data_IF_332997981216
#
_entry.id   IF_332997981216
#
_cell.length_a   1.000
_cell.length_b   1.000
_cell.length_c   1.000
_cell.angle_alpha   90.00
_cell.angle_beta   90.00
_cell.angle_gamma   90.00
#
_symmetry.space_group_name_H-M   'P 1'
#
loop_
_entity.id
_entity.type
_entity.pdbx_description
1 polymer ?
#
# COMPACT_ATOMS: atom_id res chain seq x y z
N UNK A 1 -9.23 36.42 50.57
CA UNK A 1 -9.65 35.44 49.20
C UNK A 1 -8.33 35.29 48.56
N UNK A 2 -8.21 34.51 48.03
CA UNK A 2 -7.49 33.52 47.09
C UNK A 2 -7.78 33.67 45.62
N UNK A 3 -7.79 34.77 44.69
CA UNK A 3 -7.82 34.87 43.42
C UNK A 3 -7.20 33.70 42.80
N UNK A 4 -8.20 32.54 42.29
CA UNK A 4 -7.83 31.74 41.41
C UNK A 4 -7.67 31.85 40.05
N UNK A 5 -6.37 31.86 39.22
CA UNK A 5 -5.53 32.41 38.01
C UNK A 5 -6.23 30.97 37.08
N UNK A 6 -7.43 31.35 36.39
CA UNK A 6 -7.66 30.24 35.41
C UNK A 6 -6.92 30.27 34.31
N UNK A 7 -6.32 29.47 33.98
CA UNK A 7 -5.52 28.61 32.93
C UNK A 7 -6.45 28.27 31.41
N UNK A 8 -6.79 29.30 31.10
CA UNK A 8 -7.17 28.99 29.29
C UNK A 8 -6.35 28.21 28.78
N UNK A 9 -6.35 26.71 28.30
CA UNK A 9 -5.96 26.17 27.85
C UNK A 9 -6.40 26.74 26.41
N UNK A 10 -5.51 26.86 25.38
CA UNK A 10 -5.90 27.38 23.76
C UNK A 10 -6.64 26.19 23.14
N UNK A 11 -7.70 26.68 22.37
CA UNK A 11 -9.13 25.83 21.93
C UNK A 11 -7.95 24.97 21.37
N UNK A 12 -8.08 23.50 21.25
CA UNK A 12 -7.14 22.91 19.84
C UNK A 12 -7.65 23.12 18.37
N UNK A 13 -6.83 23.74 17.54
CA UNK A 13 -7.72 24.21 16.97
C UNK A 13 -7.82 22.66 15.95
N UNK A 14 -9.18 22.24 15.82
CA UNK A 14 -9.31 21.27 15.36
C UNK A 14 -8.33 21.55 13.47
N UNK A 15 -7.75 20.60 13.26
CA UNK A 15 -6.70 20.19 12.17
C UNK A 15 -8.31 19.88 11.28
N UNK A 16 -8.26 20.90 9.92
CA UNK A 16 -9.37 20.68 8.96
C UNK A 16 -8.99 19.04 8.92
N UNK A 17 -10.54 18.33 9.40
CA UNK A 17 -10.46 16.52 8.60
C UNK A 17 -10.37 16.66 7.18
N UNK A 18 -9.42 16.01 6.85
CA UNK A 18 -8.49 15.53 5.38
C UNK A 18 -9.55 15.53 4.30
N UNK A 19 -10.09 16.32 3.91
CA UNK A 19 -11.56 15.40 2.99
C UNK A 19 -10.91 14.67 2.13
N UNK A 20 -11.57 13.51 2.10
CA UNK A 20 -11.15 12.37 1.21
C UNK A 20 -10.73 13.00 -0.21
N UNK A 21 -9.97 13.05 -0.93
CA UNK A 21 -9.27 13.38 -2.35
C UNK A 21 -9.46 12.77 -3.47
N UNK A 22 -10.16 11.46 -2.86
CA UNK A 22 -10.56 10.47 -3.91
C UNK A 22 -11.85 10.06 -4.10
N UNK A 23 -12.35 9.66 -5.03
CA UNK A 23 -13.55 8.95 -4.72
C UNK A 23 -13.54 7.34 -4.69
N UNK A 24 -14.10 6.17 -4.06
CA UNK A 24 -14.20 4.72 -3.89
C UNK A 24 -13.78 4.19 -5.39
N UNK A 25 -14.37 4.58 -6.72
CA UNK A 25 -14.04 4.35 -7.68
C UNK A 25 -12.31 4.45 -8.25
N UNK A 26 -12.26 6.09 -8.04
CA UNK A 26 -10.44 5.90 -8.10
C UNK A 26 -9.62 5.31 -7.27
N UNK A 27 -10.16 5.08 -6.10
CA UNK A 27 -9.28 3.70 -5.50
C UNK A 27 -9.15 2.09 -6.05
N UNK A 28 -10.17 2.39 -6.13
CA UNK A 28 -10.44 1.01 -7.19
C UNK A 28 -9.76 0.70 -8.35
N UNK A 29 -9.50 2.00 -8.98
CA UNK A 29 -9.02 1.83 -10.73
C UNK A 29 -7.39 1.92 -10.28
N UNK A 30 -6.93 2.21 -9.12
CA UNK A 30 -5.97 2.56 -9.05
C UNK A 30 -5.47 0.91 -8.25
N UNK A 31 -6.31 0.65 -7.63
CA UNK A 31 -6.13 -1.01 -6.83
C UNK A 31 -5.91 -2.12 -8.07
N UNK A 32 -6.75 -1.98 -9.04
CA UNK A 32 -6.87 -3.24 -10.52
C UNK A 32 -5.56 -2.79 -11.28
N UNK A 33 -4.84 -1.28 -11.32
CA UNK A 33 -3.65 -1.40 -12.09
C UNK A 33 -2.18 -1.64 -11.45
N UNK A 34 -2.01 -1.59 -9.77
CA UNK A 34 -1.38 -1.80 -9.10
C UNK A 34 -1.12 -3.43 -9.13
N UNK A 35 -2.50 -3.98 -8.70
CA UNK A 35 -2.51 -5.51 -8.55
C UNK A 35 -2.37 -6.12 -10.13
N UNK A 36 -2.71 -5.66 -11.02
CA UNK A 36 -2.40 -6.42 -12.46
C UNK A 36 -0.60 -5.83 -13.08
N UNK A 37 0.52 -4.74 -12.24
CA UNK A 37 1.43 -4.49 -12.63
C UNK A 37 2.28 -5.80 -11.23
N UNK A 38 2.08 -5.71 -10.40
CA UNK A 38 2.01 -6.41 -9.28
C UNK A 38 2.55 -8.08 -9.90
N UNK A 39 1.27 -8.53 -10.36
CA UNK A 39 0.67 -10.02 -10.95
C UNK A 39 1.71 -10.12 -12.46
N UNK A 40 2.28 -9.30 -13.31
CA UNK A 40 3.37 -9.28 -14.34
C UNK A 40 4.29 -9.68 -13.71
N UNK A 41 4.74 -8.69 -12.65
CA UNK A 41 6.15 -8.89 -12.25
C UNK A 41 6.12 -9.96 -11.36
N UNK A 42 5.49 -10.96 -10.49
CA UNK A 42 5.78 -12.10 -10.52
C UNK A 42 5.62 -13.29 -11.34
N UNK A 43 4.66 -13.29 -12.13
CA UNK A 43 4.62 -14.11 -13.57
C UNK A 43 5.93 -14.04 -14.33
N UNK A 44 6.46 -13.07 -14.37
CA UNK A 44 8.29 -12.77 -14.90
C UNK A 44 9.01 -13.33 -13.99
N UNK A 45 8.95 -13.24 -12.66
CA UNK A 45 9.97 -13.52 -11.90
C UNK A 45 9.91 -15.30 -11.27
N UNK A 46 8.52 -15.73 -11.37
CA UNK A 46 8.17 -17.09 -11.65
C UNK A 46 9.12 -17.77 -12.93
N UNK A 47 8.72 -17.16 -14.25
CA UNK A 47 9.72 -17.54 -15.16
C UNK A 47 11.00 -17.99 -15.04
N UNK A 48 11.74 -16.99 -14.72
CA UNK A 48 13.16 -16.91 -14.44
C UNK A 48 13.76 -17.96 -13.73
N UNK A 49 12.95 -17.36 -12.19
CA UNK A 49 13.48 -18.99 -11.00
C UNK A 49 13.43 -20.10 -11.72
N UNK A 50 12.51 -20.62 -12.62
CA UNK A 50 12.02 -22.18 -13.37
C UNK A 50 13.18 -21.88 -14.18
N UNK A 51 13.65 -21.33 -14.79
CA UNK A 51 14.48 -21.34 -15.97
C UNK A 51 16.17 -21.26 -15.38
N UNK A 52 16.12 -20.77 -13.94
CA UNK A 52 17.69 -20.33 -13.50
C UNK A 52 17.39 -22.25 -12.86
N UNK A 53 16.46 -22.52 -12.33
CA UNK A 53 16.43 -24.03 -11.48
C UNK A 53 16.92 -25.13 -12.51
N UNK A 54 16.23 -24.72 -14.03
CA UNK A 54 16.59 -26.23 -14.90
C UNK A 54 18.24 -25.54 -15.18
N UNK A 55 19.21 -24.68 -15.72
CA UNK A 55 19.27 -24.44 -17.03
C UNK A 55 20.77 -23.95 -16.05
N UNK A 56 20.98 -23.10 -14.43
CA UNK A 56 21.83 -22.80 -13.88
C UNK A 56 21.83 -23.27 -12.22
N UNK A 57 21.36 -24.79 -11.74
CA UNK A 57 20.51 -25.28 -10.39
C UNK A 57 22.34 -24.56 -9.55
N UNK A 58 23.49 -24.71 -9.87
CA UNK A 58 24.30 -24.36 -9.26
C UNK A 58 24.44 -23.31 -8.57
N UNK A 59 23.64 -22.11 -9.49
CA UNK A 59 24.07 -20.64 -9.18
C UNK A 59 22.89 -20.32 -7.78
N UNK A 60 23.17 -21.21 -6.63
CA UNK A 60 21.88 -20.53 -5.36
C UNK A 60 22.12 -19.66 -5.19
N UNK A 61 23.03 -18.36 -5.73
CA UNK A 61 23.39 -17.30 -5.14
C UNK A 61 22.05 -16.51 -6.00
N UNK A 62 21.97 -16.41 -7.33
CA UNK A 62 21.56 -15.58 -8.01
C UNK A 62 20.10 -16.12 -7.81
N UNK A 63 19.49 -17.57 -8.01
CA UNK A 63 18.13 -18.32 -7.51
C UNK A 63 17.96 -17.92 -5.87
N UNK A 64 18.65 -17.66 -4.92
CA UNK A 64 17.99 -16.99 -3.49
C UNK A 64 17.83 -15.58 -3.98
N UNK A 65 18.40 -14.50 -4.39
CA UNK A 65 18.43 -13.27 -4.99
C UNK A 65 16.75 -13.63 -5.82
N UNK A 66 16.71 -14.01 -6.36
CA UNK A 66 15.43 -13.74 -7.38
C UNK A 66 14.04 -14.14 -6.33
N UNK A 67 14.01 -15.03 -5.43
CA UNK A 67 13.20 -15.80 -4.43
C UNK A 67 13.06 -14.39 -3.46
N UNK A 68 14.02 -14.19 -2.87
CA UNK A 68 13.64 -12.99 -2.18
C UNK A 68 13.33 -11.45 -2.75
N UNK A 69 13.61 -11.69 -4.42
CA UNK A 69 12.58 -10.18 -4.85
C UNK A 69 11.66 -10.31 -5.22
N UNK A 70 10.76 -11.49 -4.98
CA UNK A 70 9.58 -11.95 -5.30
C UNK A 70 9.01 -12.09 -4.09
N UNK A 71 9.68 -12.18 -2.75
CA UNK A 71 8.76 -11.85 -1.46
C UNK A 71 8.88 -10.23 -1.15
N UNK A 72 10.00 -9.72 -1.69
CA UNK A 72 9.66 -8.19 -1.63
C UNK A 72 8.42 -7.49 -2.56
N UNK A 73 8.21 -8.26 -3.97
CA UNK A 73 7.61 -7.46 -4.39
C UNK A 73 5.64 -8.15 -3.79
N UNK A 74 5.73 -9.27 -2.88
CA UNK A 74 4.42 -9.64 -2.04
C UNK A 74 4.42 -8.98 -0.83
N UNK A 75 5.63 -8.49 -0.43
CA UNK A 75 5.29 -7.68 0.63
C UNK A 75 5.04 -6.29 0.24
N UNK A 76 5.27 -6.24 -0.49
CA UNK A 76 4.83 -4.61 -1.30
C UNK A 76 3.47 -4.37 -1.73
N UNK A 77 3.08 -5.49 -2.42
CA UNK A 77 2.00 -5.39 -3.35
C UNK A 77 0.42 -5.74 -1.38
N UNK A 78 1.31 -6.81 -0.72
CA UNK A 78 0.23 -6.05 1.12
C UNK A 78 0.05 -5.17 1.43
N UNK A 79 1.52 -4.53 1.49
CA UNK A 79 1.21 -2.62 2.40
C UNK A 79 0.47 -2.45 1.29
N UNK A 80 0.65 -2.72 -0.36
CA UNK A 80 -0.65 -1.17 -1.13
C UNK A 80 -1.51 -2.14 -0.92
N UNK A 81 -2.28 -3.35 -0.86
CA UNK A 81 -3.34 -3.80 -0.48
C UNK A 81 -3.99 -3.19 0.60
N UNK A 82 -3.58 -3.06 1.69
CA UNK A 82 -3.74 -2.46 3.06
C UNK A 82 -4.05 -0.93 3.45
N UNK A 83 -2.65 0.11 2.66
CA UNK A 83 -3.18 1.07 2.18
C UNK A 83 -4.40 1.59 1.48
N UNK A 84 -4.61 0.95 0.44
CA UNK A 84 -5.84 0.99 -0.50
C UNK A 84 -7.31 0.81 0.29
N UNK A 85 -7.00 -0.11 1.07
CA UNK A 85 -8.23 -0.39 2.33
C UNK A 85 -8.67 1.00 3.19
N UNK A 86 -7.55 1.11 3.48
CA UNK A 86 -7.68 2.32 4.73
C UNK A 86 -8.23 3.57 3.73
N UNK A 87 -7.73 3.41 2.63
CA UNK A 87 -8.42 4.78 1.34
C UNK A 87 -9.50 4.63 1.29
N UNK A 88 -10.36 3.40 0.84
CA UNK A 88 -11.39 3.08 1.21
C UNK A 88 -12.59 3.39 2.12
N UNK A 89 -12.04 3.14 3.23
CA UNK A 89 -12.75 3.17 4.46
C UNK A 89 -12.77 4.91 4.55
N UNK A 90 -11.71 5.85 4.16
CA UNK A 90 -12.19 7.16 3.99
C UNK A 90 -12.42 8.06 2.96
N UNK A 91 -12.31 7.04 1.85
CA UNK A 91 -13.17 7.69 0.43
C UNK A 91 -14.74 8.15 0.38
N UNK A 92 -14.96 8.81 0.04
CA UNK A 92 -16.39 9.20 -0.30
C UNK A 92 -17.48 8.47 -1.44
N UNK A 93 -18.10 7.96 -0.98
CA UNK A 93 -18.92 7.10 -1.38
C UNK A 93 -19.78 7.44 -2.84
N UNK A 94 -19.56 6.55 -3.90
CA UNK A 94 -20.15 7.22 -5.33
C UNK A 94 -21.70 7.77 -5.06
N UNK A 95 -22.04 8.78 -5.52
CA UNK A 95 -23.55 8.97 -5.87
C UNK A 95 -23.80 10.52 -4.30
N UNK A 96 -22.75 11.03 -3.73
CA UNK A 96 -23.20 11.80 -2.98
C UNK A 96 -22.53 13.49 -2.96
N UNK A 97 -22.33 13.67 -4.19
CA UNK A 97 -21.77 14.69 -4.51
C UNK A 97 -23.50 15.62 -5.04
#
# INVERSE_FOLDING_TARGET
MHSATIIQFPATKQSPAQAPSKTVQQVGEEALTQTKDAHRDLCTFLSDLSFMVKETPQDRRAISARILAMHETLTNADIALVKMLQQMETAIPAGTL
#
